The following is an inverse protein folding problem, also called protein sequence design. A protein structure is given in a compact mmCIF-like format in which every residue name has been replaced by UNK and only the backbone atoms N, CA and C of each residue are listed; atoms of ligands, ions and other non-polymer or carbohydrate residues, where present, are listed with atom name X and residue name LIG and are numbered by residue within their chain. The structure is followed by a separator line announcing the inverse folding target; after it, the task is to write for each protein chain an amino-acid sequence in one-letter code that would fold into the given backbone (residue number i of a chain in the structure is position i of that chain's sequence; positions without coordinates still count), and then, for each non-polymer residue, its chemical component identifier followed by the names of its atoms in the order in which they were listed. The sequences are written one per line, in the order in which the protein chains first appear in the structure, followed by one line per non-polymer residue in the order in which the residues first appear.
data_IF_011270054298
#
_entry.id   IF_011270054298
#
_cell.length_a   1.000
_cell.length_b   1.000
_cell.length_c   1.000
_cell.angle_alpha   90.00
_cell.angle_beta   90.00
_cell.angle_gamma   90.00
#
_symmetry.space_group_name_H-M   'P 1'
#
loop_
_entity.id
_entity.type
_entity.pdbx_description
1 polymer ?
#
# COMPACT_ATOMS: atom_id res chain seq x y z
N UNK A 1 7.09 8.45 -2.05
CA UNK A 1 5.65 9.35 -1.35
C UNK A 1 6.95 9.95 -0.50
N UNK A 2 6.40 10.70 0.23
CA UNK A 2 7.01 11.00 1.66
C UNK A 2 6.36 10.59 2.85
N UNK A 3 5.10 10.08 2.49
CA UNK A 3 4.99 9.27 3.89
C UNK A 3 5.69 7.91 3.78
N UNK A 4 5.71 7.15 5.02
CA UNK A 4 6.57 5.70 5.08
C UNK A 4 5.72 4.92 4.81
N UNK A 5 6.37 3.95 4.02
CA UNK A 5 5.84 2.62 3.61
C UNK A 5 6.26 1.96 4.09
N UNK A 6 5.06 0.98 4.61
CA UNK A 6 5.04 -0.78 5.19
C UNK A 6 4.19 -1.79 4.50
N UNK A 7 5.27 -2.96 4.39
CA UNK A 7 4.67 -3.81 3.87
C UNK A 7 3.22 -4.94 4.88
N UNK A 8 2.57 -4.93 4.59
CA UNK A 8 1.90 -6.00 5.15
C UNK A 8 1.03 -7.36 4.29
N UNK A 9 1.02 -8.48 5.24
CA UNK A 9 0.01 -9.61 4.80
C UNK A 9 -1.03 -9.96 5.40
N UNK A 10 -1.45 -10.74 5.07
CA UNK A 10 -3.16 -11.04 5.76
C UNK A 10 -3.31 -10.89 7.17
N UNK A 11 -2.03 -11.29 8.00
CA UNK A 11 -1.39 -11.94 8.91
C UNK A 11 -0.95 -11.01 9.86
N UNK A 12 -0.41 -9.61 9.16
CA UNK A 12 -0.16 -8.48 10.31
C UNK A 12 -0.71 -7.91 10.75
N UNK A 13 -0.54 -7.67 12.02
CA UNK A 13 -1.45 -6.65 13.00
C UNK A 13 -1.07 -5.27 12.30
N UNK A 14 -1.82 -4.03 12.52
CA UNK A 14 -1.68 -2.64 12.54
C UNK A 14 -2.13 -2.29 13.52
N UNK A 15 -1.24 -1.79 14.18
CA UNK A 15 -1.58 -1.27 15.82
C UNK A 15 -2.06 0.28 16.22
N UNK A 16 -1.22 1.23 14.94
CA UNK A 16 -1.52 2.46 15.08
C UNK A 16 -1.75 2.26 13.49
N UNK A 17 -2.83 3.77 13.55
CA UNK A 17 -3.58 3.83 11.82
C UNK A 17 -4.10 5.22 12.12
N UNK A 18 -3.32 6.06 12.65
CA UNK A 18 -3.51 7.90 12.55
C UNK A 18 -2.81 8.12 11.86
N UNK A 19 -3.87 9.25 10.65
CA UNK A 19 -2.92 9.48 9.64
C UNK A 19 -2.40 8.59 8.26
N UNK A 20 -3.17 7.46 8.30
CA UNK A 20 -2.56 6.08 7.84
C UNK A 20 -3.50 5.37 6.14
N UNK A 21 -3.17 5.32 5.38
CA UNK A 21 -3.79 4.79 4.45
C UNK A 21 -3.28 3.35 3.99
N UNK A 22 -4.28 2.67 3.38
CA UNK A 22 -4.29 1.50 2.88
C UNK A 22 -4.07 1.06 1.08
N UNK A 23 -3.38 0.22 0.17
CA UNK A 23 -3.31 0.01 -0.49
C UNK A 23 -3.42 -1.72 -0.72
N UNK A 24 -4.56 -2.32 -1.48
CA UNK A 24 -4.36 -4.06 -1.60
C UNK A 24 -5.68 -4.16 -2.10
N UNK A 25 -5.64 -5.91 -2.11
CA UNK A 25 -6.64 -6.48 -2.07
C UNK A 25 -8.30 -6.51 -1.24
N UNK A 26 -7.72 -6.60 -0.02
CA UNK A 26 -8.54 -6.77 0.91
C UNK A 26 -8.31 -6.09 2.63
N UNK A 27 -9.07 -5.80 3.03
CA UNK A 27 -9.10 -4.63 4.24
C UNK A 27 -9.46 -5.58 5.52
N UNK A 28 -8.63 -6.36 5.95
CA UNK A 28 -8.87 -7.59 6.74
C UNK A 28 -9.45 -6.92 7.94
N UNK A 29 -9.23 -5.44 9.01
CA UNK A 29 -8.86 -5.17 9.89
C UNK A 29 -9.25 -3.86 9.58
N UNK A 30 -9.93 -3.07 10.66
CA UNK A 30 -9.66 -1.70 11.07
C UNK A 30 -9.94 -0.18 10.18
N UNK A 31 -9.96 0.76 10.59
CA UNK A 31 -10.48 1.93 9.86
C UNK A 31 -8.06 2.61 9.21
N UNK A 32 -8.79 3.37 7.78
CA UNK A 32 -7.90 3.71 7.54
C UNK A 32 -8.12 5.25 6.89
N UNK A 33 -7.59 6.75 6.81
CA UNK A 33 -8.10 7.52 6.52
C UNK A 33 -8.11 7.76 4.89
N UNK A 34 -7.57 6.63 3.56
CA UNK A 34 -7.38 6.53 2.65
C UNK A 34 -7.21 5.03 2.40
N UNK A 35 -8.27 4.41 1.45
CA UNK A 35 -8.53 3.32 1.13
C UNK A 35 -7.70 3.11 -0.18
N UNK A 36 -6.99 1.99 -0.73
CA UNK A 36 -7.64 1.62 -2.42
C UNK A 36 -7.59 0.17 -2.65
N UNK A 37 -8.61 -0.30 -2.88
CA UNK A 37 -8.64 -1.78 -2.81
C UNK A 37 -8.72 -2.29 -4.32
N UNK A 38 -7.86 -3.00 -5.01
CA UNK A 38 -6.93 -3.09 -6.46
C UNK A 38 -7.83 -4.30 -7.00
N UNK A 39 -8.24 -4.66 -8.18
CA UNK A 39 -8.68 -5.93 -8.70
C UNK A 39 -8.05 -6.89 -9.35
N UNK A 40 -6.79 -6.65 -9.35
CA UNK A 40 -6.08 -7.43 -9.92
C UNK A 40 -4.59 -6.63 -9.63
N UNK A 41 -3.66 -7.52 -9.90
CA UNK A 41 -1.63 -6.50 -9.79
C UNK A 41 -1.64 -5.92 -10.64
N UNK A 42 -1.91 -6.02 -11.99
CA UNK A 42 -2.20 -4.83 -12.57
C UNK A 42 -2.89 -3.64 -12.39
N UNK A 43 -3.69 -3.65 -11.98
CA UNK A 43 -5.09 -2.39 -11.33
C UNK A 43 -3.86 -1.91 -10.61
N UNK A 44 -3.13 -2.64 -9.15
CA UNK A 44 -2.73 -2.38 -8.52
C UNK A 44 -1.53 -1.68 -8.95
N UNK A 45 -0.61 -1.80 -10.07
CA UNK A 45 0.57 -1.61 -10.03
C UNK A 45 0.46 -0.77 -10.92
N UNK A 46 -0.83 0.06 -11.30
CA UNK A 46 -1.44 0.99 -11.99
C UNK A 46 -1.60 1.93 -11.21
N UNK A 47 -2.55 1.57 -10.19
CA UNK A 47 -2.86 2.42 -9.18
C UNK A 47 -2.24 3.30 -8.17
N UNK A 48 -0.61 2.06 -7.81
CA UNK A 48 -0.19 2.33 -6.66
C UNK A 48 0.68 3.87 -6.59
N UNK A 49 1.51 4.49 -7.41
CA UNK A 49 1.94 5.67 -7.63
C UNK A 49 1.26 6.88 -7.85
N UNK A 50 -0.29 6.85 -8.26
CA UNK A 50 -1.24 7.80 -8.11
C UNK A 50 -1.57 7.84 -6.46
N UNK A 51 -1.91 7.23 -5.73
CA UNK A 51 -2.43 6.70 -4.42
C UNK A 51 -1.25 7.15 -3.85
N UNK A 52 -0.25 6.56 -4.43
CA UNK A 52 1.13 7.25 -3.51
C UNK A 52 0.95 9.11 -3.29
N UNK A 53 0.52 9.62 -4.65
CA UNK A 53 0.41 11.49 -5.01
C UNK A 53 -0.69 12.10 -3.53
N UNK A 54 -1.65 11.41 -3.91
CA UNK A 54 -2.81 11.34 -2.98
C UNK A 54 -2.83 11.16 -1.41
N UNK A 55 -2.00 10.07 -0.97
CA UNK A 55 -1.38 10.28 0.00
C UNK A 55 -0.51 11.69 0.97
N UNK A 56 0.04 11.75 -0.22
CA UNK A 56 0.96 13.26 0.48
C UNK A 56 0.52 14.41 0.15
N UNK A 57 -1.00 14.23 -0.68
CA UNK A 57 -1.88 15.52 -0.75
C UNK A 57 -2.19 16.02 0.68
N UNK A 58 -3.18 14.27 0.86
CA UNK A 58 -3.61 14.13 2.33
C UNK A 58 -2.74 14.37 3.55
N UNK A 59 -1.49 14.80 3.45
CA UNK A 59 -0.43 14.68 4.77
C UNK A 59 -0.91 13.04 5.48
N UNK A 60 -1.09 12.33 4.56
CA UNK A 60 -1.04 10.60 5.22
C UNK A 60 0.72 10.09 5.76
N UNK A 61 0.73 9.78 6.90
CA UNK A 61 1.68 9.64 7.06
C UNK A 61 2.65 8.02 7.12
N UNK A 62 1.84 7.28 7.19
CA UNK A 62 1.48 5.51 6.83
C UNK A 62 1.18 5.10 5.91
N UNK A 63 1.62 4.45 4.89
CA UNK A 63 1.03 4.16 3.38
C UNK A 63 1.10 2.38 3.83
N UNK A 64 0.23 1.51 4.39
CA UNK A 64 0.02 -0.26 4.38
C UNK A 64 0.00 -0.66 3.00
N UNK A 65 1.07 -1.15 2.22
CA UNK A 65 0.96 -2.02 0.95
C UNK A 65 0.89 -3.51 0.96
N UNK A 66 -0.42 -4.18 0.90
CA UNK A 66 -0.40 -5.04 1.03
C UNK A 66 0.34 -5.99 -0.25
N UNK A 67 1.11 -7.37 0.41
CA UNK A 67 2.12 -7.67 -0.65
C UNK A 67 1.28 -9.03 -1.11
N UNK A 68 2.12 -9.11 -2.20
CA UNK A 68 1.43 -10.05 -3.20
C UNK A 68 2.63 -11.21 -3.79
N UNK A 69 2.11 -12.56 -4.40
CA UNK A 69 3.04 -13.09 -4.85
C UNK A 69 3.98 -12.53 -5.96
N UNK A 70 5.00 -12.97 -6.14
CA UNK A 70 6.09 -12.32 -6.95
C UNK A 70 6.38 -13.20 -8.36
N UNK A 71 5.05 -12.99 -8.81
CA UNK A 71 5.09 -13.86 -10.27
C UNK A 71 4.44 -12.84 -11.36
N UNK A 72 5.13 -12.98 -12.55
CA UNK A 72 4.84 -12.05 -13.60
C UNK A 72 4.65 -10.23 -13.14
N UNK A 73 3.75 -9.57 -13.26
CA UNK A 73 3.44 -8.12 -12.80
C UNK A 73 3.49 -8.16 -11.33
N UNK A 74 3.49 -8.66 -10.51
CA UNK A 74 3.31 -9.47 -8.98
C UNK A 74 5.04 -9.11 -8.65
N UNK A 75 5.98 -9.26 -9.51
CA UNK A 75 7.17 -9.14 -9.19
C UNK A 75 7.43 -8.01 -9.19
N UNK A 76 7.25 -7.11 -10.15
CA UNK A 76 7.98 -6.09 -10.88
C UNK A 76 6.80 -5.13 -9.94
N UNK A 77 5.63 -5.22 -9.35
CA UNK A 77 5.30 -4.59 -7.94
C UNK A 77 5.84 -4.80 -7.01
N UNK A 78 6.35 -5.59 -6.38
CA UNK A 78 6.79 -6.19 -5.18
C UNK A 78 8.19 -5.31 -5.09
N UNK A 79 8.85 -5.38 -6.60
CA UNK A 79 10.38 -4.31 -6.27
C UNK A 79 10.01 -3.03 -5.96
N UNK A 80 8.98 -2.71 -6.91
CA UNK A 80 8.98 -1.37 -6.62
C UNK A 80 8.10 -0.77 -5.31
N UNK A 81 7.89 -1.78 -4.50
CA UNK A 81 7.16 -1.75 -2.90
C UNK A 81 8.08 -1.44 -2.05
N UNK A 82 9.27 -2.68 -2.54
CA UNK A 82 10.34 -2.95 -1.52
C UNK A 82 10.93 -1.73 -1.59
N UNK A 83 11.28 -0.84 -3.26
CA UNK A 83 12.29 0.06 -2.86
C UNK A 83 11.60 1.50 -2.01
N UNK A 84 10.22 1.66 -2.19
CA UNK A 84 9.61 2.57 -1.57
C UNK A 84 9.35 2.47 -0.10
N UNK A 85 9.58 1.52 0.37
CA UNK A 85 9.44 0.93 1.96
C UNK A 85 11.11 1.22 1.77
N UNK A 86 11.97 1.46 1.86
CA UNK A 86 13.52 1.68 2.26
C UNK A 86 13.91 3.08 2.45
N UNK A 87 12.58 4.05 2.17
CA UNK A 87 12.99 5.58 2.07
C UNK A 87 12.55 5.90 3.43
#
# INVERSE_FOLDING_TARGET
PRARVVLINRKSKIENRKSSAFIGFEVSQGKFDLVKICASAEDYAHSVFDFFRQCDRQNIKTIYCETIEEKGIGAALMDRLNRAAKI
#
